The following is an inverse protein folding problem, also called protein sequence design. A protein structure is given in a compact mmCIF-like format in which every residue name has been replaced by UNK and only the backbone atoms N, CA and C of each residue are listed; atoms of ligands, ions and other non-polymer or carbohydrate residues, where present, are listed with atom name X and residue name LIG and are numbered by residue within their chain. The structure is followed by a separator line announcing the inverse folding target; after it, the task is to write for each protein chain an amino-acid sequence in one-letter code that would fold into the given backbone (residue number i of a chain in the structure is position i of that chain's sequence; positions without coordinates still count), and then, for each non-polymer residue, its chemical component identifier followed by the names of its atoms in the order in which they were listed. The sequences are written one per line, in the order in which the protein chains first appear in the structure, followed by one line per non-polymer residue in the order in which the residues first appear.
data_IF_399788654049
#
_entry.id   IF_399788654049
#
_cell.length_a   1.000
_cell.length_b   1.000
_cell.length_c   1.000
_cell.angle_alpha   90.00
_cell.angle_beta   90.00
_cell.angle_gamma   90.00
#
_symmetry.space_group_name_H-M   'P 1'
#
loop_
_entity.id
_entity.type
_entity.pdbx_description
1 polymer ?
#
# COMPACT_ATOMS: atom_id res chain seq x y z
N UNK A 1 -17.93 -1.44 5.16
CA UNK A 1 -16.62 -0.56 4.75
C UNK A 1 -16.39 -0.53 3.43
N UNK A 2 -15.59 0.40 3.09
CA UNK A 2 -16.09 0.43 1.48
C UNK A 2 -14.60 -0.19 0.73
N UNK A 3 -14.77 -0.93 0.29
CA UNK A 3 -13.42 -1.93 -0.66
C UNK A 3 -12.39 -0.67 -1.44
N UNK A 4 -11.36 -1.04 -1.11
CA UNK A 4 -10.31 -0.84 -2.08
C UNK A 4 -9.96 -1.19 -2.68
N UNK A 5 -10.57 -0.33 -3.90
CA UNK A 5 -10.91 -0.63 -5.37
C UNK A 5 -9.67 -0.38 -6.32
N UNK A 6 -8.92 -1.54 -6.85
CA UNK A 6 -7.58 -1.41 -7.62
C UNK A 6 -8.08 -1.06 -9.02
N UNK A 7 -7.38 -0.25 -9.94
CA UNK A 7 -7.70 0.61 -11.48
C UNK A 7 -7.72 -0.71 -12.17
N UNK A 8 -8.43 -0.65 -13.41
CA UNK A 8 -8.00 -1.92 -14.39
C UNK A 8 -7.23 -1.47 -15.21
N UNK A 9 -6.47 -0.93 -15.63
CA UNK A 9 -5.44 -0.57 -16.45
C UNK A 9 -4.01 -1.49 -16.57
N UNK A 10 -4.20 -2.81 -15.34
CA UNK A 10 -3.32 -3.85 -14.92
C UNK A 10 -3.22 -4.53 -15.62
N UNK A 11 -1.56 -4.71 -16.28
CA UNK A 11 -1.63 -6.17 -17.03
C UNK A 11 -1.77 -7.50 -16.04
N UNK A 12 -2.83 -8.16 -17.08
CA UNK A 12 -3.51 -9.55 -16.32
C UNK A 12 -2.46 -10.88 -15.99
N UNK A 13 -1.18 -10.37 -15.78
CA UNK A 13 -0.02 -10.93 -15.13
C UNK A 13 -0.04 -10.97 -13.71
N UNK A 14 -0.70 -9.98 -12.90
CA UNK A 14 -0.81 -9.49 -11.64
C UNK A 14 -1.89 -10.24 -11.19
N UNK A 15 -2.95 -11.03 -11.55
CA UNK A 15 -4.46 -11.37 -10.93
C UNK A 15 -4.32 -11.87 -9.59
N UNK A 16 -3.41 -12.33 -8.91
CA UNK A 16 -2.69 -12.26 -7.34
C UNK A 16 -2.55 -11.46 -6.53
N UNK A 17 -1.78 -9.83 -6.70
CA UNK A 17 -1.81 -9.13 -6.08
C UNK A 17 -2.92 -8.42 -5.75
N UNK A 18 -3.76 -7.89 -6.90
CA UNK A 18 -4.67 -7.41 -7.24
C UNK A 18 -5.86 -8.03 -6.41
N UNK A 19 -6.26 -9.27 -6.42
CA UNK A 19 -7.32 -10.10 -5.72
C UNK A 19 -6.51 -10.01 -3.90
N UNK A 20 -5.06 -9.99 -4.15
CA UNK A 20 -4.37 -9.83 -2.47
C UNK A 20 -5.15 -8.14 -1.94
N UNK A 21 -4.89 -7.04 -2.64
CA UNK A 21 -5.11 -5.76 -2.47
C UNK A 21 -6.90 -4.94 -2.22
N UNK A 22 -7.69 -6.28 -2.92
CA UNK A 22 -8.62 -5.89 -2.62
C UNK A 22 -9.61 -7.12 -1.80
N UNK A 23 -8.78 -7.93 -1.26
CA UNK A 23 -9.15 -8.39 -0.29
C UNK A 23 -8.90 -8.47 0.99
N UNK A 24 -7.56 -7.79 1.36
CA UNK A 24 -6.85 -7.04 2.42
C UNK A 24 -6.64 -5.90 2.33
N UNK A 25 -6.21 -5.29 1.19
CA UNK A 25 -5.41 -3.80 1.18
C UNK A 25 -5.92 -2.51 2.03
N UNK A 26 -7.19 -2.95 2.74
CA UNK A 26 -7.54 -1.78 3.74
C UNK A 26 -6.67 -1.98 5.05
N UNK A 27 -7.28 -3.54 5.29
CA UNK A 27 -6.64 -4.10 6.58
C UNK A 27 -5.06 -3.44 6.32
N UNK A 28 -4.59 -4.04 5.67
CA UNK A 28 -2.78 -3.79 5.98
C UNK A 28 -2.78 -2.03 5.62
N UNK A 29 -3.25 -1.08 4.93
CA UNK A 29 -3.15 0.24 4.78
C UNK A 29 -3.64 1.09 6.26
N UNK A 30 -4.86 -0.21 6.66
CA UNK A 30 -5.40 0.67 8.64
C UNK A 30 -4.09 0.78 9.16
N UNK A 31 -3.17 -0.87 9.40
CA UNK A 31 -2.58 -1.38 10.21
C UNK A 31 -1.45 -0.76 9.88
N UNK A 32 -1.04 -0.08 8.85
CA UNK A 32 0.59 0.04 8.86
C UNK A 32 0.47 1.95 9.13
N UNK A 33 -0.51 2.47 8.86
CA UNK A 33 -0.88 3.67 9.51
C UNK A 33 -0.63 3.73 10.88
N UNK A 34 -1.69 2.36 11.66
CA UNK A 34 -1.32 2.79 13.20
C UNK A 34 0.17 2.37 13.65
N UNK A 35 0.89 2.27 12.94
CA UNK A 35 2.12 1.43 12.90
C UNK A 35 3.38 2.55 13.00
N UNK A 36 3.22 2.97 12.12
CA UNK A 36 4.31 4.04 11.64
C UNK A 36 4.41 5.48 12.01
N UNK A 37 4.63 6.25 12.12
CA UNK A 37 4.91 8.13 12.58
C UNK A 37 4.61 8.37 11.17
N UNK A 38 3.55 9.58 11.67
CA UNK A 38 3.36 10.37 9.75
C UNK A 38 4.44 11.40 9.65
N UNK A 39 4.31 11.06 8.81
CA UNK A 39 5.48 12.41 7.93
C UNK A 39 6.80 11.89 7.86
N UNK A 40 7.15 10.73 8.83
CA UNK A 40 8.34 10.42 8.53
C UNK A 40 8.52 8.88 7.78
N UNK A 41 9.79 9.18 7.29
CA UNK A 41 10.24 8.34 6.36
C UNK A 41 10.68 6.69 6.91
N UNK A 42 10.06 6.11 6.69
CA UNK A 42 10.11 4.37 7.05
C UNK A 42 10.48 3.53 6.17
N UNK A 43 11.22 2.44 6.06
CA UNK A 43 12.11 1.50 6.08
C UNK A 43 11.14 -0.06 5.10
N UNK A 44 10.44 0.12 4.12
CA UNK A 44 9.48 -0.96 4.05
C UNK A 44 10.21 -2.69 4.33
N UNK A 45 11.34 -2.60 4.17
CA UNK A 45 12.05 -3.73 4.95
C UNK A 45 12.00 -4.08 6.52
N UNK A 46 11.94 -2.78 6.88
CA UNK A 46 11.55 -3.30 8.46
C UNK A 46 10.54 -3.07 8.44
N UNK A 47 9.55 -2.72 7.94
CA UNK A 47 8.05 -2.86 8.97
C UNK A 47 7.35 -3.60 7.94
N UNK A 48 7.43 -4.29 7.01
CA UNK A 48 6.59 -5.12 6.50
C UNK A 48 6.20 -6.28 7.39
N UNK A 49 7.99 -6.75 7.91
CA UNK A 49 7.61 -7.94 8.87
C UNK A 49 6.98 -8.01 10.20
N UNK A 50 6.75 -6.75 10.84
CA UNK A 50 6.25 -6.08 11.89
C UNK A 50 4.22 -6.09 11.66
N UNK A 51 4.32 -5.90 10.95
CA UNK A 51 2.17 -5.82 10.13
C UNK A 51 1.96 -7.23 10.30
N UNK A 52 1.06 -7.25 11.30
CA UNK A 52 0.43 -8.96 11.41
C UNK A 52 -0.63 -9.35 10.27
N UNK A 53 -1.11 -8.22 9.42
CA UNK A 53 -1.94 -8.74 8.45
C UNK A 53 -0.95 -9.70 7.43
N UNK A 54 0.33 -8.99 7.36
CA UNK A 54 1.39 -9.61 5.87
C UNK A 54 2.86 -10.71 6.70
N UNK A 55 2.74 -10.23 8.06
CA UNK A 55 3.89 -10.86 8.13
C UNK A 55 4.04 -12.38 8.02
N UNK A 56 2.93 -13.19 8.03
CA UNK A 56 2.62 -14.44 7.58
C UNK A 56 3.15 -14.97 6.26
N UNK A 57 3.43 -14.11 5.42
CA UNK A 57 3.21 -14.70 4.16
C UNK A 57 4.66 -14.83 3.69
N UNK A 58 5.28 -15.46 2.91
CA UNK A 58 6.47 -15.60 2.27
C UNK A 58 6.95 -14.43 1.35
N UNK A 59 7.80 -12.88 2.12
CA UNK A 59 8.01 -12.06 1.55
C UNK A 59 6.92 -10.80 1.42
N UNK A 60 7.04 -10.71 2.82
CA UNK A 60 6.04 -9.26 3.11
C UNK A 60 6.09 -8.36 1.88
N UNK A 61 6.79 -7.65 2.30
CA UNK A 61 7.41 -6.35 1.69
C UNK A 61 6.86 -6.28 0.34
N UNK A 62 6.39 -7.69 -0.49
CA UNK A 62 6.14 -7.50 -1.78
C UNK A 62 4.62 -7.31 -1.54
N UNK A 63 3.97 -7.69 -0.59
CA UNK A 63 2.59 -7.22 -0.54
C UNK A 63 2.41 -6.04 -0.04
N UNK A 64 3.07 -5.29 1.21
CA UNK A 64 3.21 -4.06 1.13
C UNK A 64 3.64 -2.79 0.00
N UNK A 65 4.24 -3.18 -0.60
CA UNK A 65 4.58 -2.50 -2.19
C UNK A 65 3.02 -2.50 -2.81
N UNK A 66 2.39 -3.50 -2.74
CA UNK A 66 1.08 -3.54 -4.05
C UNK A 66 -0.23 -3.15 -3.49
N UNK A 67 0.25 -3.29 -1.68
CA UNK A 67 -0.83 -1.98 -0.90
C UNK A 67 0.03 -0.66 -1.53
N UNK A 68 0.72 -0.01 -1.25
CA UNK A 68 1.25 1.17 -1.64
C UNK A 68 1.03 2.03 -2.82
N UNK A 69 1.15 0.97 -3.74
CA UNK A 69 0.26 1.00 -4.87
C UNK A 69 -0.37 1.37 -5.53
N UNK A 70 -1.59 0.49 -4.74
CA UNK A 70 -3.25 0.67 -4.74
C UNK A 70 -3.32 2.13 -4.40
N UNK A 71 -3.31 1.92 -3.18
CA UNK A 71 -2.99 3.57 -2.33
C UNK A 71 -2.42 4.89 -3.63
N UNK A 72 -1.54 5.05 -4.10
CA UNK A 72 -0.66 5.79 -4.68
C UNK A 72 -1.86 6.22 -6.40
N UNK A 73 -2.24 4.63 -6.51
CA UNK A 73 -3.23 4.79 -7.88
C UNK A 73 -4.78 5.32 -7.38
N UNK A 74 -5.08 5.34 -6.84
CA UNK A 74 -6.47 5.73 -5.75
C UNK A 74 -6.40 6.64 -5.72
N UNK A 75 -5.19 7.43 -5.15
CA UNK A 75 -5.14 9.12 -5.23
C UNK A 75 -5.25 9.54 -6.63
N UNK A 76 -4.47 8.71 -7.69
CA UNK A 76 -4.46 9.40 -8.79
C UNK A 76 -6.06 9.48 -9.51
N UNK A 77 -6.60 8.74 -9.37
CA UNK A 77 -8.07 8.65 -9.85
C UNK A 77 -9.10 9.55 -9.09
N UNK A 78 -8.65 9.54 -8.25
CA UNK A 78 -9.91 10.33 -7.03
C UNK A 78 -9.01 11.35 -5.69
N UNK A 79 -8.18 12.02 -6.59
CA UNK A 79 -7.74 12.85 -5.87
C UNK A 79 -8.37 13.55 -4.61
N UNK A 80 -9.82 13.90 -4.73
CA UNK A 80 -10.68 14.84 -3.97
C UNK A 80 -10.93 13.93 -2.59
N UNK A 81 -10.76 11.99 -2.95
CA UNK A 81 -10.76 11.59 -1.62
C UNK A 81 -9.65 11.97 -0.50
N UNK A 82 -8.66 12.79 -1.07
CA UNK A 82 -7.71 12.77 -0.35
C UNK A 82 -7.39 14.05 -0.02
N UNK A 83 -8.43 15.24 -0.07
CA UNK A 83 -8.15 16.82 -0.11
C UNK A 83 -7.12 17.16 -1.23
N UNK A 84 -6.61 16.50 -2.00
CA UNK A 84 -5.46 16.90 -3.00
C UNK A 84 -3.98 16.66 -2.55
N UNK A 85 -3.91 15.63 -1.65
CA UNK A 85 -2.64 15.57 -0.59
C UNK A 85 -2.80 14.31 -1.15
N UNK A 86 -1.42 13.95 -1.43
CA UNK A 86 -0.82 12.72 -1.33
C UNK A 86 -0.91 11.57 -0.25
N UNK A 87 -1.68 10.67 -0.39
CA UNK A 87 -1.58 9.91 0.92
C UNK A 87 -0.03 8.71 1.55
N UNK A 88 0.51 8.98 0.55
CA UNK A 88 2.30 8.12 0.45
C UNK A 88 2.64 8.82 -0.65
N UNK A 89 4.44 9.11 -0.24
CA UNK A 89 5.37 9.18 -0.92
C UNK A 89 6.19 8.11 -0.96
N UNK A 90 7.40 7.57 -1.82
CA UNK A 90 7.83 6.53 -2.54
C UNK A 90 9.26 7.28 -2.55
N UNK A 91 10.30 6.45 -2.07
CA UNK A 91 12.10 6.56 -2.05
C UNK A 91 11.83 5.84 -3.55
N UNK A 92 12.29 6.79 -4.69
CA UNK A 92 12.53 6.08 -6.18
C UNK A 92 12.17 4.56 -6.67
N UNK A 93 12.21 4.43 -7.58
CA UNK A 93 11.52 3.80 -8.36
C UNK A 93 11.01 1.67 -7.53
N UNK A 94 11.90 1.64 -7.22
CA UNK A 94 12.53 0.61 -5.95
C UNK A 94 11.63 0.54 -5.00
N UNK A 95 11.04 1.59 -4.08
CA UNK A 95 10.32 1.91 -3.50
C UNK A 95 10.83 1.03 -1.77
N UNK A 96 12.04 1.57 -1.72
CA UNK A 96 12.40 0.75 -0.42
C UNK A 96 12.09 1.99 1.11
N UNK A 97 11.91 3.26 0.43
CA UNK A 97 11.17 3.87 2.01
C UNK A 97 9.82 4.04 1.30
N UNK A 98 9.16 4.49 2.30
CA UNK A 98 8.20 5.50 1.83
C UNK A 98 7.78 6.37 3.48
N UNK A 99 6.87 7.35 2.90
CA UNK A 99 6.31 7.89 4.62
C UNK A 99 4.65 8.68 3.91
N UNK A 100 3.94 8.23 5.03
CA UNK A 100 2.66 8.34 5.17
C UNK A 100 2.31 10.04 5.81
#
# INVERSE_FOLDING_TARGET
MPKMIYPDTTPTVFTGARKFVEDHGHDVWCELCDTVPVGEWFSLKSIAPTLTTINKYKGPVRYLRAVLKAVIEDYRTRPDAYEHRPPVEIDGLTMRRARV
#
